data_IF_610887754939
#
_entry.id   IF_610887754939
#
_cell.length_a   1.000
_cell.length_b   1.000
_cell.length_c   1.000
_cell.angle_alpha   90.00
_cell.angle_beta   90.00
_cell.angle_gamma   90.00
#
_symmetry.space_group_name_H-M   'P 1'
#
loop_
_entity.id
_entity.type
_entity.pdbx_description
1 polymer ?
#
# COMPACT_ATOMS: atom_id res chain seq x y z
N UNK A 1 24.56 11.13 0.71
CA UNK A 1 23.23 10.47 0.98
C UNK A 1 22.62 9.25 0.15
N UNK A 2 22.09 8.61 0.23
CA UNK A 2 21.04 7.92 -0.36
C UNK A 2 19.56 8.27 -0.22
N UNK A 3 19.13 8.96 -1.95
CA UNK A 3 18.09 9.85 -1.87
C UNK A 3 16.74 8.11 -1.90
N UNK A 4 15.89 8.68 -1.47
CA UNK A 4 15.16 7.33 -0.82
C UNK A 4 13.55 8.03 -0.90
N UNK A 5 12.48 7.10 -1.08
CA UNK A 5 11.17 7.46 -0.58
C UNK A 5 10.84 6.17 0.48
N UNK A 6 10.19 6.33 1.45
CA UNK A 6 10.19 5.28 2.59
C UNK A 6 8.77 5.26 3.00
N UNK A 7 8.16 4.37 2.86
CA UNK A 7 6.89 3.46 2.77
C UNK A 7 6.42 2.41 3.92
N UNK A 8 5.92 2.77 5.02
CA UNK A 8 5.59 2.23 6.03
C UNK A 8 4.08 2.00 6.43
N UNK A 9 3.31 0.96 6.22
CA UNK A 9 2.26 0.33 6.61
C UNK A 9 2.00 0.15 7.92
N UNK A 10 1.17 0.85 8.93
CA UNK A 10 1.27 0.77 10.49
C UNK A 10 0.24 -0.36 11.06
N UNK A 11 -1.04 -0.07 10.19
CA UNK A 11 -2.28 -0.51 10.52
C UNK A 11 -3.56 -0.95 9.66
N UNK A 12 -4.18 -1.85 9.52
CA UNK A 12 -5.73 -2.04 9.05
C UNK A 12 -6.32 -1.94 10.54
N UNK A 13 -7.85 -1.34 9.70
CA UNK A 13 -9.30 -1.46 10.36
C UNK A 13 -10.26 -1.40 9.55
N UNK A 14 -11.30 -2.59 9.38
CA UNK A 14 -12.34 -2.36 8.35
C UNK A 14 -13.46 -1.61 8.73
N UNK A 15 -13.98 -1.23 7.54
CA UNK A 15 -15.12 -0.19 8.06
C UNK A 15 -16.22 -0.78 7.39
N UNK A 16 -15.90 -1.38 6.28
CA UNK A 16 -17.05 -1.85 5.76
C UNK A 16 -17.96 -3.15 5.83
N UNK A 17 -19.14 -2.83 6.30
CA UNK A 17 -19.28 -4.00 6.82
C UNK A 17 -19.68 -5.30 6.24
N UNK A 18 -19.65 -5.67 4.92
CA UNK A 18 -19.98 -6.56 4.29
C UNK A 18 -18.29 -7.37 4.30
N UNK A 19 -16.99 -6.97 4.44
CA UNK A 19 -15.90 -7.68 4.63
C UNK A 19 -16.11 -8.06 6.17
N UNK A 20 -16.15 -7.26 6.78
CA UNK A 20 -16.07 -7.45 8.19
C UNK A 20 -17.33 -8.80 8.68
N UNK A 21 -18.45 -8.60 7.83
CA UNK A 21 -19.36 -9.72 8.51
C UNK A 21 -19.13 -10.86 7.71
N UNK A 22 -18.44 -11.12 6.51
CA UNK A 22 -18.05 -12.40 5.70
C UNK A 22 -16.70 -13.24 6.35
N UNK A 23 -17.03 -14.11 7.02
CA UNK A 23 -16.57 -15.32 7.67
C UNK A 23 -15.86 -16.21 7.30
N UNK A 24 -15.46 -16.19 5.61
CA UNK A 24 -14.40 -16.71 4.69
C UNK A 24 -13.19 -15.75 4.89
N UNK A 25 -13.59 -14.44 5.02
CA UNK A 25 -11.87 -13.87 4.88
C UNK A 25 -11.98 -13.78 6.05
N UNK A 26 -10.35 -14.30 6.85
CA UNK A 26 -9.81 -14.85 7.79
C UNK A 26 -8.67 -14.27 7.90
N UNK A 27 -7.64 -14.07 7.16
CA UNK A 27 -6.10 -13.72 6.81
C UNK A 27 -6.12 -12.51 6.05
N UNK A 28 -5.60 -11.59 6.36
CA UNK A 28 -5.42 -10.32 5.61
C UNK A 28 -3.76 -10.00 5.58
N UNK A 29 -3.06 -9.78 4.36
CA UNK A 29 -1.93 -8.66 3.76
C UNK A 29 -2.22 -7.19 3.65
N UNK A 30 -1.28 -6.62 3.57
CA UNK A 30 -1.44 -5.33 2.21
C UNK A 30 -0.47 -5.16 1.40
N UNK A 31 -0.81 -5.49 0.00
CA UNK A 31 0.16 -5.22 -1.06
C UNK A 31 0.43 -3.63 -1.44
N UNK A 32 1.11 -3.35 -1.75
CA UNK A 32 1.68 -1.63 -1.94
C UNK A 32 2.55 -1.55 -3.07
N UNK A 33 1.72 -0.69 -4.48
CA UNK A 33 2.42 -0.83 -5.33
C UNK A 33 2.16 0.97 -6.22
N UNK A 34 3.39 0.46 -6.75
CA UNK A 34 4.04 2.11 -7.37
C UNK A 34 4.39 1.57 -8.89
N UNK A 35 3.61 2.20 -10.13
CA UNK A 35 3.65 1.08 -11.19
C UNK A 35 4.08 0.65 -11.37
N UNK A 36 5.52 0.23 -12.14
CA UNK A 36 6.14 -1.34 -12.23
C UNK A 36 7.84 -0.71 -11.37
N UNK A 37 7.28 -0.12 -10.44
CA UNK A 37 8.62 0.66 -9.48
C UNK A 37 8.91 -0.23 -8.54
N UNK A 38 7.58 -0.40 -8.07
CA UNK A 38 7.68 -1.16 -6.32
C UNK A 38 6.49 -1.34 -6.69
N UNK A 39 6.41 -3.39 -5.97
CA UNK A 39 5.42 -4.14 -5.63
C UNK A 39 5.66 -5.11 -4.73
N UNK A 40 5.87 -4.57 -3.54
CA UNK A 40 5.74 -5.25 -2.13
C UNK A 40 4.34 -5.72 -1.02
N UNK A 41 4.63 -6.41 -0.43
CA UNK A 41 3.75 -6.71 0.37
C UNK A 41 4.40 -7.37 1.73
N UNK A 42 3.09 -6.73 2.70
CA UNK A 42 3.74 -7.38 4.12
C UNK A 42 3.76 -8.70 4.48
N UNK A 43 4.92 -8.95 4.63
CA UNK A 43 5.66 -10.66 5.18
C UNK A 43 5.20 -11.53 5.88
N UNK A 44 3.65 -11.07 6.22
CA UNK A 44 2.69 -11.70 6.67
C UNK A 44 1.18 -11.50 7.03
N UNK A 45 0.39 -12.71 6.53
CA UNK A 45 -1.15 -12.17 6.68
C UNK A 45 -1.41 -12.39 8.21
N UNK A 46 -2.50 -11.10 8.77
CA UNK A 46 -2.92 -10.91 10.35
C UNK A 46 -3.85 -11.50 10.18
N UNK A 47 -4.64 -12.38 11.23
CA UNK A 47 -6.25 -12.01 11.49
C UNK A 47 -6.98 -10.92 11.11
N UNK A 48 -8.34 -11.16 10.59
CA UNK A 48 -9.03 -10.22 9.88
C UNK A 48 -9.23 -9.20 11.29
N UNK A 49 -9.50 -7.96 11.31
CA UNK A 49 -9.51 -7.46 12.84
C UNK A 49 -11.35 -7.44 12.75
N UNK A 50 -11.52 -7.59 14.21
CA UNK A 50 -12.84 -7.42 14.77
C UNK A 50 -13.41 -6.46 15.17
N UNK A 51 -14.53 -5.60 14.50
CA UNK A 51 -15.49 -4.51 15.12
C UNK A 51 -14.68 -3.37 15.53
N UNK A 52 -14.31 -2.60 14.91
CA UNK A 52 -13.62 -1.10 15.14
C UNK A 52 -12.02 -1.33 15.95
N UNK A 53 -11.74 -2.89 15.77
CA UNK A 53 -10.33 -3.29 15.95
C UNK A 53 -9.33 -2.45 14.86
N UNK A 54 -7.90 -3.12 15.12
CA UNK A 54 -6.73 -2.68 14.23
C UNK A 54 -5.83 -3.41 14.45
N UNK A 55 -5.36 -3.82 13.04
CA UNK A 55 -4.15 -4.93 13.23
C UNK A 55 -3.20 -4.43 12.91
N UNK A 56 -1.60 -4.74 13.15
CA UNK A 56 -0.81 -4.01 13.20
C UNK A 56 0.26 -4.38 12.47
N UNK A 57 0.73 -4.23 11.03
CA UNK A 57 2.24 -4.84 10.44
C UNK A 57 3.26 -4.24 10.92
N UNK A 58 3.08 -2.95 10.78
CA UNK A 58 4.25 -2.19 11.56
C UNK A 58 5.71 -2.34 10.20
N UNK A 59 5.41 -2.53 8.88
CA UNK A 59 6.05 -3.16 7.97
C UNK A 59 6.59 -2.08 7.28
N UNK A 60 7.44 -1.68 6.71
CA UNK A 60 8.34 -0.65 6.01
C UNK A 60 9.08 -1.34 4.99
N UNK A 61 9.11 -1.07 3.51
CA UNK A 61 9.96 -0.61 2.59
C UNK A 61 9.81 0.83 2.15
N UNK A 62 11.44 0.67 0.95
CA UNK A 62 11.93 2.10 0.55
C UNK A 62 11.75 1.44 -1.09
N UNK A 63 11.58 2.63 -1.56
CA UNK A 63 12.05 3.04 -3.27
C UNK A 63 13.59 3.90 -2.95
N UNK A 64 14.17 3.23 -3.54
CA UNK A 64 15.30 4.00 -3.56
C UNK A 64 15.22 4.72 -5.48
N UNK A 65 15.86 6.04 -4.80
CA UNK A 65 15.84 7.04 -5.91
C UNK A 65 17.22 8.09 -6.31
N UNK A 66 17.89 6.97 -5.92
CA UNK A 66 19.52 7.83 -6.24
C UNK A 66 19.67 8.18 -7.56
N UNK A 67 20.70 8.80 -7.79
CA UNK A 67 21.04 9.81 -8.95
C UNK A 67 21.87 8.69 -9.93
N UNK A 68 22.52 7.50 -9.23
CA UNK A 68 23.47 6.67 -9.86
C UNK A 68 22.71 5.87 -10.70
N UNK A 69 22.34 5.14 -9.73
CA UNK A 69 21.30 3.46 -10.33
C UNK A 69 20.10 3.95 -10.47
N UNK A 70 19.06 5.16 -9.87
CA UNK A 70 17.53 5.03 -10.54
C UNK A 70 16.98 6.24 -11.37
N UNK A 71 17.53 6.06 -12.18
CA UNK A 71 17.73 7.15 -13.48
C UNK A 71 15.78 6.76 -13.20
N UNK A 72 15.05 5.79 -14.16
CA UNK A 72 13.96 5.24 -14.46
C UNK A 72 12.61 6.44 -13.61
N UNK A 73 13.10 5.32 -12.29
CA UNK A 73 11.96 6.29 -11.05
C UNK A 73 11.74 7.65 -10.74
N UNK A 74 13.69 7.81 -11.08
CA UNK A 74 13.36 9.73 -11.20
C UNK A 74 12.92 10.18 -12.01
N UNK A 75 12.51 9.98 -13.38
CA UNK A 75 12.07 10.46 -14.70
C UNK A 75 10.57 9.94 -14.48
N UNK A 76 10.26 9.11 -13.84
CA UNK A 76 8.74 8.76 -14.00
C UNK A 76 8.21 9.74 -12.61
N UNK A 77 8.51 9.70 -11.35
CA UNK A 77 8.77 11.02 -9.98
C UNK A 77 8.49 12.37 -10.55
N UNK A 78 9.44 12.72 -12.02
CA UNK A 78 9.54 14.20 -12.57
C UNK A 78 8.58 13.86 -13.39
N UNK A 79 7.74 13.26 -13.79
CA UNK A 79 6.60 13.25 -14.99
C UNK A 79 5.10 13.44 -14.30
N UNK A 80 5.26 12.97 -12.87
CA UNK A 80 4.00 13.27 -12.13
C UNK A 80 4.02 14.73 -11.80
N UNK A 81 5.43 15.46 -11.75
CA UNK A 81 5.19 16.61 -11.09
C UNK A 81 5.14 17.75 -12.39
N UNK A 82 5.32 17.01 -13.55
CA UNK A 82 5.44 17.72 -14.73
C UNK A 82 4.04 17.79 -15.78
N UNK A 83 3.13 16.25 -15.44
CA UNK A 83 1.82 16.51 -15.96
C UNK A 83 0.81 16.07 -15.09
N UNK A 84 0.10 16.92 -14.52
CA UNK A 84 -0.59 16.40 -13.33
C UNK A 84 -1.66 15.98 -14.31
N UNK A 85 -2.52 15.35 -15.18
CA UNK A 85 -3.03 14.89 -15.48
C UNK A 85 -2.88 13.33 -16.20
N UNK A 86 -2.50 13.06 -15.41
CA UNK A 86 -1.43 11.23 -15.60
C UNK A 86 -2.33 10.39 -14.45
N UNK A 87 -3.18 9.33 -15.25
CA UNK A 87 -4.30 8.68 -14.14
C UNK A 87 -3.63 7.68 -13.35
N UNK A 88 -2.27 7.60 -13.22
CA UNK A 88 -1.30 6.61 -12.49
C UNK A 88 0.24 7.25 -11.85
N UNK A 89 -0.25 8.46 -10.87
CA UNK A 89 0.37 9.02 -10.16
C UNK A 89 0.15 9.09 -8.56
N UNK A 90 -0.27 8.20 -8.32
CA UNK A 90 -1.03 7.55 -6.75
C UNK A 90 -0.27 6.14 -6.51
N UNK A 91 -0.02 5.83 -5.19
CA UNK A 91 0.60 4.82 -4.44
C UNK A 91 -0.57 4.06 -4.00
N UNK A 92 -0.62 3.28 -4.91
CA UNK A 92 -1.90 1.40 -4.61
C UNK A 92 -1.70 1.08 -3.32
N UNK A 93 -2.60 1.01 -2.11
CA UNK A 93 -2.53 -0.04 -1.28
C UNK A 93 -3.96 -0.98 -1.90
N UNK A 94 -3.65 -2.31 -1.65
CA UNK A 94 -4.51 -3.04 -1.57
C UNK A 94 -3.98 -4.21 -0.21
N UNK A 95 -5.51 -4.22 0.19
CA UNK A 95 -5.97 -5.37 0.96
C UNK A 95 -6.36 -6.46 0.19
N UNK A 96 -6.13 -7.85 0.60
CA UNK A 96 -5.61 -9.06 -0.23
C UNK A 96 -6.09 -9.89 1.50
N UNK A 97 -7.22 -10.69 0.82
CA UNK A 97 -7.42 -12.03 1.46
C UNK A 97 -6.54 -13.01 1.17
N UNK A 98 -6.24 -13.18 2.01
CA UNK A 98 -5.29 -14.37 1.97
C UNK A 98 -6.15 -15.86 2.86
N UNK A 99 -6.65 -17.29 1.97
CA UNK A 99 -7.01 -18.53 1.96
C UNK A 99 -6.19 -18.85 3.59
N UNK A 100 -7.08 -19.55 4.45
CA UNK A 100 -6.21 -20.51 5.60
C UNK A 100 -5.39 -21.53 5.00
N UNK A 101 -4.36 -21.74 5.98
CA UNK A 101 -3.64 -23.04 5.31
C UNK A 101 -3.95 -24.04 5.16
N UNK A 102 -5.44 -24.53 5.64
CA UNK A 102 -6.02 -26.18 4.83
C UNK A 102 -7.05 -25.62 3.90
N UNK A 103 -6.69 -24.57 3.02
CA UNK A 103 -7.86 -24.33 1.98
C UNK A 103 -6.87 -23.36 0.81
N UNK A 104 -5.26 -23.21 0.69
CA UNK A 104 -4.43 -23.10 0.43
C UNK A 104 -4.48 -23.57 -1.27
N UNK A 105 -5.56 -24.04 -1.46
CA UNK A 105 -5.65 -23.90 -3.00
C UNK A 105 -6.94 -23.13 -3.69
N UNK A 106 -7.20 -22.12 -3.13
CA UNK A 106 -7.79 -21.08 -3.25
C UNK A 106 -6.89 -20.24 -3.63
N UNK A 107 -7.45 -19.17 -4.62
CA UNK A 107 -7.01 -17.55 -4.92
C UNK A 107 -7.01 -16.39 -4.01
N UNK A 108 -5.69 -15.74 -3.57
CA UNK A 108 -6.11 -14.62 -3.43
C UNK A 108 -6.63 -13.24 -3.71
N UNK A 109 -7.95 -12.80 -2.90
CA UNK A 109 -9.01 -11.75 -3.31
C UNK A 109 -8.26 -10.66 -3.06
N UNK A 110 -8.77 -9.57 -3.82
CA UNK A 110 -8.64 -7.86 -3.50
C UNK A 110 -9.70 -7.60 -3.10
N UNK A 111 -10.14 -7.34 -1.58
CA UNK A 111 -11.00 -6.99 -0.65
C UNK A 111 -10.73 -5.87 -0.68
N UNK A 112 -10.42 -4.54 -0.63
CA UNK A 112 -9.99 -3.12 -0.77
C UNK A 112 -8.53 -2.47 -1.15
N UNK A 113 -9.31 -1.13 -1.48
CA UNK A 113 -8.32 -0.37 -2.26
C UNK A 113 -8.12 0.84 -1.24
N UNK A 114 -6.78 1.43 -1.44
CA UNK A 114 -6.71 2.89 -0.88
C UNK A 114 -6.01 3.45 -2.06
N UNK A 115 -5.48 4.82 -1.74
CA UNK A 115 -4.63 5.46 -2.73
C UNK A 115 -3.69 6.79 -1.93
N UNK A 116 -2.83 6.79 -2.50
CA UNK A 116 -1.96 8.11 -1.53
C UNK A 116 -1.25 8.85 -2.92
N UNK A 117 -1.99 10.18 -3.33
CA UNK A 117 -1.38 10.80 -3.91
C UNK A 117 0.55 11.67 -3.89
N UNK A 118 1.09 11.14 -4.76
CA UNK A 118 2.93 11.62 -4.85
C UNK A 118 2.54 12.93 -5.32
N UNK A 119 1.80 13.32 -6.01
CA UNK A 119 0.98 14.77 -6.35
C UNK A 119 0.96 15.69 -5.14
N UNK A 120 0.22 15.33 -4.52
CA UNK A 120 -0.09 16.04 -3.29
C UNK A 120 1.07 16.29 -2.09
N UNK A 121 1.84 15.43 -2.13
CA UNK A 121 2.95 15.35 -1.28
C UNK A 121 4.13 16.31 -1.92
N UNK A 122 4.18 16.16 -3.01
CA UNK A 122 4.94 17.38 -3.65
C UNK A 122 4.73 18.40 -4.01
N UNK A 123 3.69 18.97 -4.06
CA UNK A 123 2.74 20.00 -4.17
C UNK A 123 2.85 20.59 -2.87
N UNK A 124 2.53 19.99 -1.69
CA UNK A 124 2.13 20.41 -0.25
C UNK A 124 3.77 20.22 0.64
N UNK A 125 4.64 19.71 -0.13
CA UNK A 125 6.02 19.40 0.57
C UNK A 125 6.42 19.18 1.85
N UNK A 126 4.99 18.04 1.94
CA UNK A 126 4.95 17.36 3.38
C UNK A 126 4.95 15.70 3.50
N UNK A 127 5.45 15.33 4.07
CA UNK A 127 5.15 13.87 4.17
C UNK A 127 3.75 13.51 4.91
N UNK A 128 3.13 12.39 4.72
CA UNK A 128 2.17 11.70 5.33
C UNK A 128 2.70 10.85 6.54
N UNK A 129 2.05 11.31 7.91
CA UNK A 129 2.92 10.44 8.90
C UNK A 129 1.52 9.93 9.58
N UNK A 130 1.42 9.22 9.93
CA UNK A 130 0.42 8.26 10.94
C UNK A 130 -0.87 8.42 10.44
N UNK A 131 -0.60 9.07 9.04
CA UNK A 131 -2.42 9.19 8.64
C UNK A 131 -3.18 8.22 8.02
N UNK A 132 -5.10 8.23 8.61
CA UNK A 132 -5.35 7.32 7.66
C UNK A 132 -5.84 7.56 6.37
N UNK A 133 -6.00 6.69 5.55
CA UNK A 133 -6.37 6.52 3.85
C UNK A 133 -7.85 5.70 3.83
N UNK A 134 -8.40 6.15 3.45
CA UNK A 134 -9.60 5.18 2.64
C UNK A 134 -9.03 4.64 1.71
#
# INVERSE_FOLDING_TARGET
EVEKIWIKITSLSLTESRIAADETIQQLFVECRLNSFLAEETPLSLPKPIGGQRIHYNYSTVLSVDKEDNHAEREYLKSILLKPDLPADSLKFTVVSDPPEDEQDLECEDIGFAYVSLKEIFQKQRDIIEQDID
#
